data_IF_798567245837
#
_entry.id   IF_798567245837
#
_cell.length_a   1.000
_cell.length_b   1.000
_cell.length_c   1.000
_cell.angle_alpha   90.00
_cell.angle_beta   90.00
_cell.angle_gamma   90.00
#
_symmetry.space_group_name_H-M   'P 1'
#
loop_
_entity.id
_entity.type
_entity.pdbx_description
1 polymer ?
#
# COMPACT_ATOMS: atom_id res chain seq x y z
N UNK A 1 -2.71 1.64 25.65
CA UNK A 1 -1.87 0.61 24.94
C UNK A 1 -2.78 0.21 23.64
N UNK A 2 -4.23 -0.22 23.62
CA UNK A 2 -4.93 -0.07 22.09
C UNK A 2 -5.16 0.71 20.71
N UNK A 3 -4.19 2.33 21.29
CA UNK A 3 -4.08 3.60 20.15
C UNK A 3 -2.74 2.61 19.55
N UNK A 4 -1.71 1.94 19.75
CA UNK A 4 -0.77 1.69 19.30
C UNK A 4 -0.55 0.85 17.90
N UNK A 5 -2.19 0.49 17.89
CA UNK A 5 -2.05 -0.28 16.70
C UNK A 5 -3.11 0.04 15.75
N UNK A 6 -3.50 1.28 15.77
CA UNK A 6 -4.10 1.49 14.42
C UNK A 6 -3.22 1.71 13.08
N UNK A 7 -2.69 2.68 13.43
CA UNK A 7 -1.47 2.96 12.17
C UNK A 7 -0.45 1.71 12.01
N UNK A 8 -0.25 0.20 12.64
CA UNK A 8 0.34 -0.47 12.41
C UNK A 8 -0.29 -1.48 11.58
N UNK A 9 -2.13 -1.72 12.08
CA UNK A 9 -2.46 -2.64 11.63
C UNK A 9 -3.06 -1.92 10.12
N UNK A 10 -2.91 -0.85 10.04
CA UNK A 10 -3.29 -0.05 8.48
C UNK A 10 -2.42 -0.62 7.90
N UNK A 11 -0.75 -0.15 8.32
CA UNK A 11 0.44 -0.68 7.20
C UNK A 11 0.26 -2.20 7.04
N UNK A 12 -0.59 -2.79 8.02
CA UNK A 12 -0.32 -4.16 7.66
C UNK A 12 -1.84 -4.97 6.66
N UNK A 13 -2.81 -4.33 6.87
CA UNK A 13 -3.70 -4.14 5.95
C UNK A 13 -3.23 -3.83 4.40
N UNK A 14 -2.55 -2.75 4.47
CA UNK A 14 -1.74 -2.32 2.79
C UNK A 14 -0.26 -3.64 2.52
N UNK A 15 -0.52 -4.35 3.36
CA UNK A 15 1.02 -5.49 3.33
C UNK A 15 -0.25 -6.34 2.35
N UNK A 16 -1.23 -6.60 2.91
CA UNK A 16 -2.60 -7.63 2.56
C UNK A 16 -2.94 -7.29 1.12
N UNK A 17 -3.17 -6.13 1.00
CA UNK A 17 -3.70 -5.28 -0.18
C UNK A 17 -3.10 -5.24 -1.34
N UNK A 18 -1.63 -5.73 -0.89
CA UNK A 18 -0.84 -5.23 -2.27
C UNK A 18 -1.00 -6.65 -3.14
N UNK A 19 -1.19 -7.57 -2.70
CA UNK A 19 -1.11 -9.06 -3.62
C UNK A 19 -2.59 -8.93 -3.91
N UNK A 20 -3.83 -8.93 -3.32
CA UNK A 20 -5.15 -8.27 -3.93
C UNK A 20 -5.15 -7.20 -4.93
N UNK A 21 -4.34 -6.01 -4.90
CA UNK A 21 -4.47 -5.66 -6.60
C UNK A 21 -3.51 -6.02 -7.40
N UNK A 22 -2.69 -6.73 -7.28
CA UNK A 22 -1.64 -7.75 -8.44
C UNK A 22 -2.14 -8.43 -8.52
N UNK A 23 -2.85 -8.96 -7.96
CA UNK A 23 -3.98 -10.65 -8.77
C UNK A 23 -5.06 -9.63 -9.29
N UNK A 24 -5.69 -8.57 -8.96
CA UNK A 24 -6.62 -7.57 -9.95
C UNK A 24 -6.30 -7.34 -11.22
N UNK A 25 -4.56 -6.78 -11.03
CA UNK A 25 -4.22 -6.54 -12.20
C UNK A 25 -3.52 -7.35 -13.64
N UNK A 26 -4.04 -8.43 -12.52
CA UNK A 26 -3.51 -9.41 -13.76
C UNK A 26 -4.89 -10.07 -14.46
N UNK A 27 -5.55 -9.74 -13.65
CA UNK A 27 -7.31 -10.12 -13.95
C UNK A 27 -7.92 -9.62 -15.37
N UNK A 28 -7.21 -8.37 -14.95
CA UNK A 28 -8.31 -7.02 -15.66
C UNK A 28 -9.17 -6.80 -15.38
N UNK A 29 -9.42 -6.82 -13.81
CA UNK A 29 -10.59 -6.64 -13.49
C UNK A 29 -10.56 -4.79 -13.11
N UNK A 30 -11.63 -3.94 -13.81
CA UNK A 30 -12.16 -2.68 -13.03
C UNK A 30 -11.77 -2.61 -11.64
N UNK A 31 -12.02 -3.34 -10.98
CA UNK A 31 -11.82 -2.97 -9.72
C UNK A 31 -10.66 -3.11 -8.80
N UNK A 32 -9.60 -3.06 -9.57
CA UNK A 32 -8.18 -3.41 -9.58
C UNK A 32 -8.22 -1.31 -9.01
N UNK A 33 -8.16 -0.59 -9.79
CA UNK A 33 -8.36 0.91 -9.85
C UNK A 33 -9.13 1.29 -8.29
N UNK A 34 -9.98 0.80 -8.09
CA UNK A 34 -10.99 0.71 -7.14
C UNK A 34 -10.35 0.47 -5.35
N UNK A 35 -9.71 -0.92 -5.62
CA UNK A 35 -8.83 -1.56 -4.67
C UNK A 35 -7.77 -0.77 -4.19
N UNK A 36 -6.87 -0.20 -4.97
CA UNK A 36 -5.87 0.60 -5.37
C UNK A 36 -6.10 1.85 -4.60
N UNK A 37 -7.22 2.40 -4.83
CA UNK A 37 -7.55 3.95 -5.02
C UNK A 37 -8.24 3.84 -3.36
N UNK A 38 -8.53 2.45 -2.85
CA UNK A 38 -8.93 2.39 -1.34
C UNK A 38 -7.71 2.72 -0.68
N UNK A 39 -6.60 1.68 -0.91
CA UNK A 39 -5.71 1.91 -0.23
C UNK A 39 -4.67 3.08 -0.18
N UNK A 40 -4.36 3.81 -1.42
CA UNK A 40 -3.93 5.20 -1.38
C UNK A 40 -4.83 6.16 -0.38
N UNK A 41 -5.83 6.21 -0.64
CA UNK A 41 -6.89 6.87 0.44
C UNK A 41 -6.56 6.55 1.87
N UNK A 42 -6.94 5.11 2.31
CA UNK A 42 -6.45 4.43 3.28
C UNK A 42 -5.00 5.15 3.98
N UNK A 43 -3.74 5.09 3.16
CA UNK A 43 -2.53 6.14 3.34
C UNK A 43 -2.29 7.69 3.92
N UNK A 44 -3.58 8.13 3.53
CA UNK A 44 -3.67 9.49 3.72
C UNK A 44 -4.46 9.75 4.71
N UNK A 45 -5.07 8.91 5.18
CA UNK A 45 -5.55 9.33 6.32
C UNK A 45 -5.26 8.64 7.62
N UNK A 46 -4.74 8.20 7.74
CA UNK A 46 -3.66 7.61 8.44
C UNK A 46 -2.44 8.70 8.59
N UNK A 47 -1.70 8.80 8.02
CA UNK A 47 -0.57 10.13 8.14
C UNK A 47 -1.14 10.99 8.52
N UNK A 48 -2.52 11.50 8.17
CA UNK A 48 -3.05 13.02 8.76
C UNK A 48 -3.97 12.57 10.24
N UNK A 49 -3.85 11.34 10.72
CA UNK A 49 -4.16 11.23 11.95
C UNK A 49 -3.19 10.69 12.91
N UNK A 50 -1.84 10.41 12.04
CA UNK A 50 0.04 9.85 12.49
C UNK A 50 0.53 11.25 13.08
N UNK A 51 -0.02 12.20 11.92
CA UNK A 51 1.10 13.42 12.68
C UNK A 51 -0.05 14.30 13.30
N UNK A 52 -1.60 14.32 14.09
CA UNK A 52 -1.92 14.78 14.80
C UNK A 52 -1.86 14.16 16.37
N UNK A 53 -1.61 13.17 16.47
CA UNK A 53 -1.60 12.53 17.37
C UNK A 53 -0.18 12.73 18.48
N UNK A 54 1.05 12.63 17.51
CA UNK A 54 2.35 13.24 17.68
C UNK A 54 3.01 11.63 18.30
N UNK A 55 2.29 10.55 17.81
CA UNK A 55 2.58 9.17 18.30
C UNK A 55 2.72 8.16 17.52
N UNK A 56 4.34 8.73 16.90
CA UNK A 56 4.53 7.84 15.63
C UNK A 56 6.25 6.81 16.29
N UNK A 57 5.58 6.02 16.25
CA UNK A 57 6.44 4.79 16.76
C UNK A 57 7.79 4.30 15.68
N UNK A 58 8.91 4.14 16.40
CA UNK A 58 10.15 4.21 15.53
C UNK A 58 10.29 2.90 14.20
N UNK A 59 9.69 1.90 14.96
CA UNK A 59 8.94 0.54 14.05
C UNK A 59 8.41 0.84 12.90
N UNK A 60 6.68 1.95 13.39
CA UNK A 60 6.26 2.25 12.00
C UNK A 60 6.74 2.92 10.91
N UNK A 61 7.38 4.15 11.59
CA UNK A 61 8.85 4.84 11.02
C UNK A 61 9.49 4.08 9.69
N UNK A 62 9.83 3.08 10.29
CA UNK A 62 10.41 1.99 9.59
C UNK A 62 10.05 1.84 8.36
N UNK A 63 8.93 0.68 9.21
CA UNK A 63 7.97 -0.11 7.94
C UNK A 63 7.38 1.00 7.16
N UNK A 64 6.51 1.57 7.12
CA UNK A 64 5.87 2.60 6.38
C UNK A 64 6.60 2.78 4.81
N UNK A 65 8.03 3.37 4.93
CA UNK A 65 8.83 3.74 3.43
C UNK A 65 9.31 1.77 3.06
N UNK A 66 9.37 1.40 3.62
CA UNK A 66 9.74 -0.27 3.35
C UNK A 66 8.55 -1.28 2.32
N UNK A 67 7.41 -0.49 3.08
CA UNK A 67 6.05 -1.13 2.65
C UNK A 67 5.53 -0.60 1.28
N UNK A 68 5.71 0.51 1.37
CA UNK A 68 5.52 1.41 -0.13
C UNK A 68 6.60 1.35 -1.09
N UNK A 69 7.87 0.83 -0.31
CA UNK A 69 8.57 0.36 -1.73
C UNK A 69 7.95 -1.37 -2.24
N UNK A 70 7.73 -2.00 -1.39
CA UNK A 70 6.95 -3.07 -1.99
C UNK A 70 5.98 -2.77 -2.28
N UNK A 71 4.83 -2.07 -2.39
CA UNK A 71 3.95 -2.07 -3.17
C UNK A 71 4.24 -1.38 -4.63
N UNK A 72 4.85 -0.49 -4.83
CA UNK A 72 5.56 -0.03 -6.16
C UNK A 72 6.31 -0.98 -6.85
N UNK A 73 7.43 -1.43 -6.40
CA UNK A 73 7.68 -2.48 -7.26
C UNK A 73 6.88 -4.15 -7.15
N UNK A 74 5.75 -4.60 -6.42
CA UNK A 74 4.54 -5.11 -6.33
C UNK A 74 4.09 -4.95 -8.08
N UNK A 75 3.87 -3.59 -8.07
CA UNK A 75 2.72 -3.01 -9.35
C UNK A 75 3.91 -3.12 -10.72
N UNK A 76 5.29 -2.86 -10.12
CA UNK A 76 5.82 -2.94 -11.45
C UNK A 76 6.37 -4.70 -12.02
N UNK A 77 6.39 -5.08 -11.02
CA UNK A 77 6.63 -6.46 -11.19
C UNK A 77 5.06 -7.34 -12.39
N UNK A 78 3.56 -6.72 -11.57
CA UNK A 78 2.40 -7.10 -12.53
C UNK A 78 2.59 -6.81 -13.57
N UNK A 79 2.70 -5.36 -13.76
CA UNK A 79 2.76 -4.77 -15.05
C UNK A 79 4.25 -5.26 -15.87
N UNK A 80 5.01 -5.72 -15.48
CA UNK A 80 6.34 -6.26 -16.21
C UNK A 80 5.83 -7.84 -17.05
N UNK A 81 5.43 -8.06 -16.09
CA UNK A 81 4.43 -9.67 -16.43
C UNK A 81 3.50 -9.76 -17.18
N UNK A 82 2.34 -8.80 -17.30
CA UNK A 82 1.61 -8.78 -18.10
C UNK A 82 1.63 -8.44 -19.44
N UNK A 83 2.47 -7.24 -19.49
CA UNK A 83 2.94 -6.26 -20.55
C UNK A 83 3.67 -7.09 -21.54
N UNK A 84 4.62 -7.83 -20.92
CA UNK A 84 6.07 -8.13 -21.39
C UNK A 84 7.23 -6.93 -21.85
N UNK A 85 6.68 -5.73 -21.92
CA UNK A 85 7.34 -4.71 -22.08
C UNK A 85 7.47 -3.50 -20.63
N UNK A 86 9.01 -3.00 -20.75
CA UNK A 86 9.00 -2.35 -19.31
C UNK A 86 7.89 -0.74 -19.98
N UNK A 87 7.04 -0.23 -19.07
CA UNK A 87 6.88 1.04 -19.44
C UNK A 87 7.88 1.99 -19.97
N UNK A 88 7.98 2.59 -20.82
CA UNK A 88 8.90 3.13 -21.93
C UNK A 88 8.87 5.15 -21.29
N UNK A 89 8.16 5.35 -20.45
CA UNK A 89 8.14 6.10 -19.96
C UNK A 89 9.71 6.76 -19.16
#
# INVERSE_FOLDING_TARGET
MLTKNMANALTFCRLLLIPVVFKLILQDSPLAVLVFGIAALTDLFDGYLARRTNKVTELGRLLDPFVDRLLIAGVVIALVLKYQEPPLW
#
